data_IF_556433586833
#
_entry.id   IF_556433586833
#
_cell.length_a   1.000
_cell.length_b   1.000
_cell.length_c   1.000
_cell.angle_alpha   90.00
_cell.angle_beta   90.00
_cell.angle_gamma   90.00
#
_symmetry.space_group_name_H-M   'P 1'
#
loop_
_entity.id
_entity.type
_entity.pdbx_description
1 polymer ?
#
# COMPACT_ATOMS: atom_id res chain seq x y z
N UNK A 1 -5.91 -15.67 30.14
CA UNK A 1 -6.15 -15.38 28.86
C UNK A 1 -5.93 -13.77 28.81
N UNK A 2 -5.65 -13.02 27.67
CA UNK A 2 -5.06 -11.59 27.87
C UNK A 2 -6.03 -11.46 26.62
N UNK A 3 -7.16 -10.53 27.22
CA UNK A 3 -7.76 -9.49 25.90
C UNK A 3 -6.97 -8.69 25.51
N UNK A 4 -5.79 -9.27 24.34
CA UNK A 4 -5.31 -8.63 23.81
C UNK A 4 -6.02 -7.54 22.67
N UNK A 5 -7.47 -6.53 23.35
CA UNK A 5 -8.20 -5.67 22.62
C UNK A 5 -6.92 -5.46 21.18
N UNK A 6 -7.02 -5.63 20.02
CA UNK A 6 -5.97 -5.04 19.11
C UNK A 6 -6.17 -3.26 18.82
N UNK A 7 -4.91 -3.42 20.00
CA UNK A 7 -4.74 -1.71 20.02
C UNK A 7 -4.53 -0.90 18.66
N UNK A 8 -5.55 -0.09 18.43
CA UNK A 8 -5.93 1.38 17.22
C UNK A 8 -4.76 1.43 16.77
N UNK A 9 -4.44 1.70 16.15
CA UNK A 9 -3.65 3.40 15.82
C UNK A 9 -3.61 3.97 14.77
N UNK A 10 -3.02 5.62 14.24
CA UNK A 10 -3.25 6.36 13.79
C UNK A 10 -2.04 7.04 13.06
N UNK A 11 -2.39 7.78 11.55
CA UNK A 11 -1.52 8.50 10.80
C UNK A 11 -2.17 9.37 10.54
N UNK A 12 -1.37 10.34 10.01
CA UNK A 12 -1.67 11.53 9.17
C UNK A 12 -2.43 11.13 8.00
N UNK A 13 -4.00 11.69 7.57
CA UNK A 13 -4.69 11.18 6.26
C UNK A 13 -3.91 11.24 5.06
N UNK A 14 -4.07 10.27 4.45
CA UNK A 14 -3.65 10.39 3.17
C UNK A 14 -2.30 9.69 2.92
N UNK A 15 -1.80 9.43 3.73
CA UNK A 15 -0.09 8.75 3.27
C UNK A 15 -0.23 7.47 3.20
N UNK A 16 0.87 7.12 2.91
CA UNK A 16 0.96 5.62 2.45
C UNK A 16 1.89 5.43 3.58
N UNK A 17 1.19 4.03 4.34
CA UNK A 17 1.36 2.85 4.83
C UNK A 17 1.90 1.28 4.86
N UNK A 18 3.15 0.75 5.43
CA UNK A 18 3.47 -0.62 4.85
C UNK A 18 2.53 -1.05 6.10
N UNK A 19 1.94 -2.26 6.57
CA UNK A 19 1.70 -2.81 6.82
C UNK A 19 1.00 -4.82 6.89
N UNK A 20 1.15 -5.19 7.66
CA UNK A 20 1.41 -7.22 7.78
C UNK A 20 -0.17 -7.33 6.82
N UNK A 21 -0.18 -7.94 5.39
CA UNK A 21 -2.00 -8.65 4.96
C UNK A 21 -1.68 -9.84 5.74
N UNK A 22 -2.59 -9.92 6.90
CA UNK A 22 -3.19 -11.22 7.57
C UNK A 22 -3.14 -12.50 6.59
N UNK A 23 -3.61 -11.89 5.86
CA UNK A 23 -3.95 -12.92 4.55
C UNK A 23 -3.13 -14.05 3.49
N UNK A 24 -2.50 -12.75 2.98
CA UNK A 24 -1.45 -13.30 2.33
C UNK A 24 0.11 -13.66 3.22
N UNK A 25 0.45 -12.65 4.12
CA UNK A 25 1.57 -12.77 5.11
C UNK A 25 2.12 -11.91 4.36
N UNK A 26 2.16 -11.03 3.12
CA UNK A 26 2.63 -9.96 2.29
C UNK A 26 2.94 -8.68 3.40
N UNK A 27 3.59 -7.53 3.45
CA UNK A 27 4.25 -6.67 3.49
C UNK A 27 3.80 -5.44 2.65
N UNK A 28 2.56 -5.21 2.51
CA UNK A 28 1.79 -4.48 1.54
C UNK A 28 1.28 -3.08 2.34
N UNK A 29 1.45 -1.90 0.69
CA UNK A 29 1.04 -0.26 0.94
C UNK A 29 -0.02 -0.45 0.80
N UNK A 30 -0.64 0.30 1.98
CA UNK A 30 -2.37 1.09 2.10
C UNK A 30 -1.91 2.20 1.58
N UNK A 31 -3.22 3.22 1.68
CA UNK A 31 -3.72 4.34 1.76
C UNK A 31 -4.25 4.64 3.06
N UNK A 32 -3.84 5.26 3.50
CA UNK A 32 -4.72 6.34 5.22
C UNK A 32 -5.75 6.75 4.54
N UNK A 33 -7.09 6.61 5.25
CA UNK A 33 -8.31 7.74 4.83
C UNK A 33 -8.31 9.01 5.71
N UNK A 34 -9.11 9.67 5.72
CA UNK A 34 -9.34 11.12 5.75
C UNK A 34 -9.12 11.09 7.07
N UNK A 35 -9.58 10.15 8.16
CA UNK A 35 -10.11 9.90 9.47
C UNK A 35 -8.43 9.94 10.62
N UNK A 36 -7.92 9.62 9.32
CA UNK A 36 -6.37 8.94 9.99
C UNK A 36 -6.26 7.53 10.35
N UNK A 37 -8.04 7.14 10.96
CA UNK A 37 -7.84 5.80 11.56
C UNK A 37 -8.31 4.29 10.72
N UNK A 38 -8.50 4.51 9.50
CA UNK A 38 -8.51 3.42 8.69
C UNK A 38 -7.75 3.70 7.47
N UNK A 39 -7.79 2.41 6.28
CA UNK A 39 -6.55 2.19 5.78
C UNK A 39 -7.66 1.56 4.15
N UNK A 40 -7.29 2.01 2.50
CA UNK A 40 -7.58 1.56 1.74
C UNK A 40 -6.51 0.46 1.18
N UNK A 41 -6.59 -0.31 0.64
CA UNK A 41 -5.53 -1.46 -0.03
C UNK A 41 -5.93 -1.77 -1.34
N UNK A 42 -7.30 -0.97 -1.78
CA UNK A 42 -7.32 -1.44 -3.34
C UNK A 42 -7.81 -0.25 -3.90
N UNK A 43 -8.01 -0.45 -5.33
CA UNK A 43 -7.76 1.12 -6.38
C UNK A 43 -9.58 0.96 -6.58
N UNK A 44 -10.30 0.00 -6.37
CA UNK A 44 -11.67 0.14 -6.22
C UNK A 44 -12.70 1.47 -5.11
N UNK A 45 -13.30 2.11 -6.09
CA UNK A 45 -14.06 3.24 -5.20
C UNK A 45 -15.10 2.35 -4.11
N UNK A 46 -15.37 0.97 -3.82
CA UNK A 46 -16.30 0.42 -3.37
C UNK A 46 -15.46 0.03 -1.97
N UNK A 47 -14.22 0.10 -2.12
CA UNK A 47 -12.59 0.02 -1.21
C UNK A 47 -13.19 -0.06 0.30
N UNK A 48 -14.05 -1.29 0.77
CA UNK A 48 -14.46 -1.00 2.36
C UNK A 48 -13.20 -0.67 3.11
N UNK A 49 -13.35 0.56 3.82
CA UNK A 49 -11.88 1.10 5.14
C UNK A 49 -11.33 -0.42 6.10
N UNK A 50 -10.55 -0.50 6.00
CA UNK A 50 -10.30 -1.35 7.49
C UNK A 50 -9.50 -0.79 8.50
N UNK A 51 -9.81 -0.64 9.69
CA UNK A 51 -9.06 -0.43 10.90
C UNK A 51 -7.65 -0.67 10.83
N UNK A 52 -6.67 0.43 11.42
CA UNK A 52 -5.33 0.44 11.42
C UNK A 52 -5.14 -0.08 12.59
N UNK A 53 -4.94 -1.58 12.42
CA UNK A 53 -4.25 -2.38 14.15
C UNK A 53 -2.63 -2.57 14.19
N UNK A 54 -2.42 -1.78 15.61
CA UNK A 54 -1.11 -2.04 16.01
C UNK A 54 -0.04 -3.32 15.51
N UNK A 55 -1.29 -4.74 15.28
CA UNK A 55 -0.47 -6.25 15.19
C UNK A 55 -0.24 -6.58 13.95
N UNK A 56 -1.18 -5.50 12.95
CA UNK A 56 -0.18 -5.22 11.32
C UNK A 56 0.92 -4.76 11.42
N UNK A 57 1.70 -4.18 12.81
CA UNK A 57 2.81 -3.53 12.57
C UNK A 57 2.89 -2.47 11.43
N UNK A 58 1.91 -1.07 11.76
CA UNK A 58 1.86 -0.48 10.66
C UNK A 58 3.35 0.67 10.46
N UNK A 59 3.72 1.05 9.61
CA UNK A 59 4.83 2.04 9.15
C UNK A 59 4.53 2.83 8.53
N UNK A 60 4.67 4.15 8.61
CA UNK A 60 4.75 5.16 7.53
C UNK A 60 6.09 4.57 6.55
N UNK A 61 5.46 4.83 5.16
CA UNK A 61 6.05 4.61 3.65
C UNK A 61 6.84 5.57 3.44
N UNK A 62 6.11 6.55 3.83
CA UNK A 62 6.08 7.75 2.94
C UNK A 62 5.31 8.16 1.63
N UNK A 63 5.85 8.76 0.33
CA UNK A 63 5.08 9.10 -0.86
C UNK A 63 5.91 8.69 -2.02
N UNK A 64 5.42 9.24 -2.97
CA UNK A 64 6.40 9.46 -4.07
C UNK A 64 6.97 10.86 -4.14
N UNK A 65 6.51 11.70 -3.93
CA UNK A 65 7.30 12.93 -3.82
C UNK A 65 8.00 12.99 -2.30
N UNK A 66 7.82 12.37 -1.08
CA UNK A 66 8.99 12.29 -0.16
C UNK A 66 10.06 11.54 -1.00
N UNK A 67 10.03 10.07 -1.22
CA UNK A 67 11.25 8.97 -1.66
C UNK A 67 11.76 10.02 -3.09
N UNK A 68 11.33 10.91 -3.65
CA UNK A 68 11.79 12.30 -4.84
C UNK A 68 12.81 12.75 -4.03
N UNK A 69 12.46 13.63 -3.05
CA UNK A 69 13.11 14.35 -2.19
C UNK A 69 14.59 13.67 -1.58
N UNK A 70 14.19 12.61 -0.67
CA UNK A 70 15.30 11.69 -0.55
C UNK A 70 15.78 11.69 -0.95
N UNK A 71 16.13 11.14 -2.47
CA UNK A 71 16.89 11.10 -3.86
C UNK A 71 17.58 12.01 -4.00
N UNK A 72 16.70 13.25 -3.56
CA UNK A 72 17.90 14.55 -4.09
C UNK A 72 18.99 14.76 -3.21
N UNK A 73 18.14 14.44 -1.62
CA UNK A 73 19.18 14.78 -0.51
C UNK A 73 20.39 13.89 -0.49
N UNK A 74 20.16 12.27 -0.80
CA UNK A 74 21.47 11.69 -0.58
C UNK A 74 21.48 10.83 -1.84
N UNK A 75 20.75 10.81 -2.72
CA UNK A 75 21.60 9.96 -4.07
C UNK A 75 20.83 10.70 -5.38
N UNK A 76 21.27 12.04 -5.60
CA UNK A 76 21.17 12.85 -6.12
C UNK A 76 21.24 12.27 -7.84
N UNK A 77 22.28 11.52 -8.24
CA UNK A 77 22.68 10.50 -9.21
C UNK A 77 21.44 9.61 -9.93
N UNK A 78 20.59 9.11 -8.82
CA UNK A 78 19.55 8.62 -8.64
C UNK A 78 18.06 9.60 -9.23
N UNK A 79 17.88 10.30 -8.50
CA UNK A 79 16.76 11.32 -8.81
C UNK A 79 16.13 11.27 -10.33
N UNK A 80 17.53 11.33 -11.82
CA UNK A 80 17.22 11.73 -12.97
C UNK A 80 15.98 10.27 -13.19
N UNK A 81 16.37 9.14 -12.88
CA UNK A 81 15.79 8.07 -13.48
C UNK A 81 14.20 7.86 -12.62
N UNK A 82 14.62 7.96 -11.01
CA UNK A 82 13.29 7.99 -10.71
C UNK A 82 12.04 8.88 -10.88
N UNK A 83 12.33 10.58 -11.53
CA UNK A 83 12.00 10.75 -12.26
C UNK A 83 10.90 10.35 -13.23
N UNK A 84 12.15 9.70 -14.14
CA UNK A 84 11.40 9.91 -15.58
C UNK A 84 10.27 8.11 -15.50
N UNK A 85 10.93 7.29 -14.18
CA UNK A 85 9.67 6.57 -13.97
C UNK A 85 8.84 6.56 -13.00
N UNK A 86 8.65 7.46 -12.65
CA UNK A 86 7.17 8.55 -11.34
C UNK A 86 6.74 9.19 -12.90
N UNK A 87 7.22 9.69 -13.57
CA UNK A 87 5.74 10.26 -14.35
C UNK A 87 5.21 9.11 -15.63
N UNK A 88 6.16 8.06 -16.27
CA UNK A 88 5.81 6.89 -16.60
C UNK A 88 4.28 6.13 -15.87
N UNK A 89 5.11 5.76 -14.04
CA UNK A 89 3.99 5.18 -13.88
C UNK A 89 2.95 5.81 -13.38
N UNK A 90 2.72 7.16 -12.93
CA UNK A 90 1.17 8.01 -13.15
C UNK A 90 0.40 7.99 -13.93
N UNK A 91 1.45 8.06 -15.94
CA UNK A 91 0.65 8.14 -17.11
C UNK A 91 0.13 5.99 -17.37
N UNK A 92 0.70 5.55 -16.81
CA UNK A 92 -0.08 4.15 -16.75
C UNK A 92 -1.31 3.66 -17.17
N UNK A 93 -1.97 4.00 -16.79
CA UNK A 93 -3.68 3.54 -16.63
C UNK A 93 -3.70 2.95 -15.01
N UNK A 94 -2.87 2.52 -14.29
CA UNK A 94 -3.37 2.01 -13.49
C UNK A 94 -3.26 2.87 -12.54
N UNK A 95 -4.50 2.31 -11.24
CA UNK A 95 -5.00 2.89 -10.21
C UNK A 95 -3.83 3.25 -9.19
N UNK A 96 -4.17 4.42 -8.21
CA UNK A 96 -3.07 5.22 -7.40
C UNK A 96 -2.50 4.29 -6.62
N UNK A 97 -3.26 3.31 -6.25
CA UNK A 97 -2.34 2.22 -4.80
C UNK A 97 -1.06 1.47 -5.66
N UNK A 98 -1.63 1.14 -6.68
CA UNK A 98 -0.59 0.07 -8.02
C UNK A 98 0.31 0.53 -8.38
N UNK A 99 0.23 2.12 -8.93
CA UNK A 99 1.56 2.67 -9.19
C UNK A 99 2.12 3.19 -7.93
N UNK A 100 1.84 3.42 -7.13
CA UNK A 100 2.45 3.90 -5.96
C UNK A 100 3.23 2.77 -5.34
N UNK A 101 2.42 1.43 -5.08
CA UNK A 101 3.24 -0.04 -5.40
C UNK A 101 4.51 0.04 -5.62
N UNK A 102 4.20 0.22 -7.17
CA UNK A 102 5.58 0.01 -8.36
C UNK A 102 6.57 0.91 -7.96
N UNK A 103 5.81 2.25 -7.40
CA UNK A 103 7.16 3.24 -7.16
C UNK A 103 8.33 2.90 -5.52
N UNK A 104 7.31 2.84 -4.94
CA UNK A 104 7.62 2.53 -3.50
C UNK A 104 8.77 0.76 -3.93
N UNK A 105 8.61 -0.30 -4.54
CA UNK A 105 9.24 -1.01 -5.11
C UNK A 105 10.70 -0.97 -5.21
N UNK A 106 10.66 0.64 -6.61
CA UNK A 106 11.86 0.68 -7.26
C UNK A 106 12.66 1.81 -6.23
N UNK A 107 11.86 2.47 -5.04
CA UNK A 107 12.72 3.10 -4.63
C UNK A 107 13.23 1.93 -3.94
N UNK A 108 13.01 1.28 -2.80
CA UNK A 108 13.73 0.24 -2.19
C UNK A 108 14.38 -0.84 -2.72
N UNK A 109 14.38 -0.85 -3.94
CA UNK A 109 15.21 -2.04 -4.78
C UNK A 109 16.11 -1.34 -5.88
N UNK A 110 16.44 0.15 -5.71
CA UNK A 110 16.72 1.21 -6.17
C UNK A 110 16.80 0.74 -7.73
N UNK A 111 16.25 0.03 -7.86
CA UNK A 111 15.80 0.04 -9.48
C UNK A 111 14.96 0.62 -10.29
N UNK A 112 14.88 1.31 -11.39
CA UNK A 112 13.88 2.42 -11.87
C UNK A 112 13.81 2.10 -13.59
N UNK A 113 13.20 0.32 -13.64
CA UNK A 113 12.75 -0.18 -15.02
C UNK A 113 11.80 0.34 -14.64
N UNK A 114 10.61 0.70 -15.90
CA UNK A 114 9.29 0.80 -15.61
C UNK A 114 8.64 -0.99 -15.80
N UNK A 115 8.80 -1.45 -16.80
CA UNK A 115 8.52 -3.09 -16.74
C UNK A 115 8.44 -3.58 -15.35
N UNK A 116 9.96 -3.90 -14.76
CA UNK A 116 9.84 -4.54 -13.40
C UNK A 116 9.49 -3.77 -12.36
N UNK A 117 9.23 -2.66 -12.30
CA UNK A 117 8.26 -1.93 -11.40
C UNK A 117 6.80 -1.96 -11.06
N UNK A 118 6.31 -1.53 -12.53
CA UNK A 118 4.75 -2.17 -12.56
C UNK A 118 4.24 -2.86 -12.44
N UNK A 119 5.36 -4.54 -12.92
CA UNK A 119 5.16 -5.62 -12.50
C UNK A 119 5.29 -6.11 -11.18
N UNK A 120 6.26 -5.65 -10.32
CA UNK A 120 5.73 -5.63 -8.91
C UNK A 120 4.59 -5.24 -8.26
N UNK A 121 4.26 -3.70 -8.58
CA UNK A 121 3.16 -3.01 -8.22
C UNK A 121 1.96 -4.28 -8.47
N UNK A 122 1.50 -4.43 -9.74
CA UNK A 122 0.62 -5.65 -10.21
C UNK A 122 0.79 -6.65 -9.18
N UNK A 123 1.73 -7.61 -8.77
CA UNK A 123 1.63 -8.47 -8.38
C UNK A 123 1.26 -8.17 -6.82
N UNK A 124 1.57 -6.93 -6.12
CA UNK A 124 1.34 -6.69 -4.94
C UNK A 124 0.39 -6.23 -5.19
N UNK A 125 -0.70 -6.01 -6.52
CA UNK A 125 -1.95 -5.44 -5.71
C UNK A 125 -3.00 -6.46 -6.28
N UNK A 126 -2.70 -7.17 -6.90
CA UNK A 126 -3.12 -8.95 -7.14
C UNK A 126 -3.36 -9.50 -5.91
N UNK A 127 -1.95 -9.63 -4.92
CA UNK A 127 -1.70 -10.43 -3.87
C UNK A 127 -2.99 -9.99 -2.81
N UNK A 128 -2.49 -8.43 -2.47
CA UNK A 128 -4.15 -7.59 -1.54
C UNK A 128 -5.38 -7.86 -2.18
N UNK A 129 -5.58 -8.12 -3.67
CA UNK A 129 -7.17 -8.48 -3.82
C UNK A 129 -7.35 -9.69 -3.61
N UNK A 130 -6.48 -10.45 -3.92
CA UNK A 130 -6.70 -11.77 -3.86
C UNK A 130 -6.88 -12.29 -2.02
N UNK A 131 -6.43 -11.68 -1.54
CA UNK A 131 -6.54 -11.60 0.31
C UNK A 131 -7.53 -10.74 0.75
N UNK A 132 -8.42 -9.65 0.19
CA UNK A 132 -9.66 -9.08 0.19
C UNK A 132 -10.54 -10.04 -0.14
N UNK A 133 -10.69 -10.32 -1.14
CA UNK A 133 -11.98 -11.63 -1.50
C UNK A 133 -12.01 -12.76 -0.78
N UNK A 134 -11.40 -12.98 -0.33
CA UNK A 134 -10.87 -14.46 1.18
C UNK A 134 -11.72 -13.71 2.17
N UNK A 135 -11.91 -12.36 2.48
CA UNK A 135 -11.89 -11.80 3.82
C UNK A 135 -13.45 -11.27 3.14
N UNK A 136 -13.71 -10.81 2.67
CA UNK A 136 -15.13 -10.61 2.13
C UNK A 136 -15.94 -12.27 1.81
N UNK A 137 -15.66 -12.93 1.16
CA UNK A 137 -16.54 -14.65 1.58
C UNK A 137 -16.61 -14.73 3.18
N UNK A 138 -15.04 -14.71 3.79
CA UNK A 138 -15.53 -14.89 4.93
C UNK A 138 -16.62 -14.17 6.10
N UNK A 139 -16.79 -13.40 5.62
CA UNK A 139 -17.58 -12.01 6.08
C UNK A 139 -18.95 -12.59 6.02
N UNK A 140 -19.24 -12.33 4.55
CA UNK A 140 -20.57 -13.12 4.07
C UNK A 140 -21.28 -14.26 4.76
N UNK A 141 -20.09 -15.62 4.53
CA UNK A 141 -20.18 -16.80 5.25
C UNK A 141 -20.86 -16.77 6.64
N UNK A 142 -20.29 -15.86 7.18
CA UNK A 142 -20.33 -15.65 8.52
C UNK A 142 -21.69 -14.84 8.73
N UNK A 143 -21.95 -13.86 8.51
CA UNK A 143 -23.46 -13.41 8.15
C UNK A 143 -24.40 -13.82 7.69
N UNK A 144 -24.10 -15.15 7.17
CA UNK A 144 -25.55 -16.25 6.60
C UNK A 144 -26.33 -17.01 7.49
N UNK A 145 -26.21 -16.79 9.04
CA UNK A 145 -26.83 -17.84 9.94
C UNK A 145 -27.97 -16.82 10.66
N UNK A 146 -29.34 -15.98 9.56
CA UNK A 146 -30.31 -15.95 10.09
C UNK A 146 -31.78 -16.59 9.53
#
# INVERSE_FOLDING_TARGET
MSNDIADLTAFEPGVFILLNDVMTGVRKLARVTDDGQAYIDLDSEDCTPLPIYTTLQPAEAGNILGWGLYLVDHHPELHPAWRTLCDRLVNSGEGVLTYNRAAHWAFVNRTFDFDKAIAAGKAESEAVAAGRKVLDDMARNAGGQA
#
